data_IF_598584381816
#
_entry.id   IF_598584381816
#
_cell.length_a   1.000
_cell.length_b   1.000
_cell.length_c   1.000
_cell.angle_alpha   90.00
_cell.angle_beta   90.00
_cell.angle_gamma   90.00
#
_symmetry.space_group_name_H-M   'P 1'
#
loop_
_entity.id
_entity.type
_entity.pdbx_description
1 polymer ?
#
# COMPACT_ATOMS: atom_id res chain seq x y z
N UNK A 1 13.98 -4.25 -64.70
CA UNK A 1 15.13 -4.98 -64.82
C UNK A 1 16.66 -4.34 -64.07
N UNK A 2 17.07 -4.90 -63.22
CA UNK A 2 16.72 -6.10 -62.36
C UNK A 2 17.30 -5.32 -60.96
N UNK A 3 17.08 -6.10 -59.79
CA UNK A 3 18.22 -5.73 -58.44
C UNK A 3 17.90 -4.45 -57.64
N UNK A 4 16.34 -4.29 -56.95
CA UNK A 4 16.46 -3.64 -55.44
C UNK A 4 15.53 -3.98 -55.16
N UNK A 5 14.21 -4.71 -55.36
CA UNK A 5 13.00 -5.33 -54.88
C UNK A 5 13.04 -6.07 -53.90
N UNK A 6 14.21 -5.77 -52.75
CA UNK A 6 14.82 -6.91 -51.56
C UNK A 6 15.38 -6.23 -50.48
N UNK A 7 15.15 -4.50 -50.18
CA UNK A 7 15.81 -4.48 -48.36
C UNK A 7 15.05 -3.22 -48.25
N UNK A 8 13.43 -3.14 -47.89
CA UNK A 8 12.36 -2.65 -47.55
C UNK A 8 11.37 -3.24 -46.38
N UNK A 9 12.55 -3.83 -45.53
CA UNK A 9 12.13 -5.05 -44.69
C UNK A 9 12.79 -5.27 -43.34
N UNK A 10 13.12 -3.99 -42.94
CA UNK A 10 13.84 -4.53 -42.00
C UNK A 10 14.35 -2.95 -41.03
N UNK A 11 13.86 -1.90 -40.66
CA UNK A 11 14.08 -0.89 -39.38
C UNK A 11 12.50 -0.65 -38.90
N UNK A 12 11.85 -1.17 -38.58
CA UNK A 12 10.61 -0.81 -37.53
C UNK A 12 10.43 -1.46 -36.32
N UNK A 13 11.36 -2.08 -35.65
CA UNK A 13 11.38 -2.57 -34.43
C UNK A 13 12.62 -1.82 -33.71
N UNK A 14 12.71 -0.41 -33.41
CA UNK A 14 13.21 0.32 -32.10
C UNK A 14 13.08 1.52 -32.33
N UNK A 15 12.27 1.97 -31.40
CA UNK A 15 11.65 3.09 -31.47
C UNK A 15 9.94 3.20 -30.36
N UNK A 16 9.38 2.76 -29.43
CA UNK A 16 8.41 2.81 -28.64
C UNK A 16 8.40 1.97 -27.74
N UNK A 17 10.15 2.58 -26.95
CA UNK A 17 11.03 2.46 -25.84
C UNK A 17 9.73 3.55 -25.36
N UNK A 18 8.67 3.62 -24.46
CA UNK A 18 8.55 4.19 -23.33
C UNK A 18 6.94 4.39 -22.32
N UNK A 19 5.74 3.81 -23.35
CA UNK A 19 4.74 3.57 -22.28
C UNK A 19 4.80 1.94 -21.57
N UNK A 20 5.57 1.67 -21.23
CA UNK A 20 5.40 0.15 -20.16
C UNK A 20 5.63 0.58 -19.31
N UNK A 21 6.06 1.76 -18.69
CA UNK A 21 6.52 2.37 -17.45
C UNK A 21 5.18 3.03 -16.68
N UNK A 22 4.28 3.37 -17.31
CA UNK A 22 2.62 3.33 -16.97
C UNK A 22 2.38 2.23 -16.18
N UNK A 23 2.53 1.27 -15.34
CA UNK A 23 2.06 0.27 -14.72
C UNK A 23 2.24 0.55 -13.39
N UNK A 24 2.73 1.80 -12.87
CA UNK A 24 2.80 1.98 -11.40
C UNK A 24 1.65 3.07 -11.32
N UNK A 25 0.89 1.93 -10.34
CA UNK A 25 -0.42 3.18 -9.88
C UNK A 25 0.12 4.02 -9.10
N UNK A 26 -0.54 5.63 -9.38
CA UNK A 26 -0.09 6.62 -8.52
C UNK A 26 0.31 6.09 -7.01
N UNK A 27 1.72 6.79 -6.64
CA UNK A 27 1.59 6.37 -5.18
C UNK A 27 1.13 7.56 -4.64
N UNK A 28 -0.11 6.39 -3.34
CA UNK A 28 -0.56 7.34 -2.69
C UNK A 28 0.17 8.27 -2.09
N UNK A 29 -0.48 9.69 -2.01
CA UNK A 29 0.39 10.25 -0.45
C UNK A 29 0.02 10.04 0.92
N UNK A 30 0.82 9.96 1.96
CA UNK A 30 0.58 9.61 3.34
C UNK A 30 -0.53 9.80 3.88
N UNK A 31 -1.31 10.93 3.36
CA UNK A 31 -2.74 11.28 3.47
C UNK A 31 -3.84 10.57 3.35
N UNK A 32 -3.74 10.15 1.79
CA UNK A 32 -4.01 9.32 1.28
C UNK A 32 -4.24 7.84 1.84
N UNK A 33 -3.14 6.92 2.00
CA UNK A 33 -2.67 6.24 2.78
C UNK A 33 -3.59 5.86 4.26
N UNK A 34 -3.30 6.97 4.99
CA UNK A 34 -3.82 7.50 6.03
C UNK A 34 -5.51 6.62 5.87
N UNK A 35 -6.28 7.51 5.09
CA UNK A 35 -7.85 7.63 4.77
C UNK A 35 -8.36 6.38 4.47
N UNK A 36 -7.64 5.72 3.71
CA UNK A 36 -7.35 4.41 3.02
C UNK A 36 -7.54 3.20 4.10
N UNK A 37 -6.79 3.38 4.79
CA UNK A 37 -6.96 2.61 6.43
C UNK A 37 -7.54 3.13 7.22
N UNK A 38 -8.16 4.25 7.98
CA UNK A 38 -9.17 4.24 8.13
C UNK A 38 -10.26 4.24 8.08
N UNK A 39 -10.50 4.16 6.66
CA UNK A 39 -12.46 3.77 5.80
C UNK A 39 -11.88 1.94 5.95
N UNK A 40 -10.82 1.30 5.96
CA UNK A 40 -10.80 -0.23 6.16
C UNK A 40 -10.72 -0.41 7.56
N UNK A 41 -10.55 0.01 8.56
CA UNK A 41 -10.76 -0.17 9.88
C UNK A 41 -12.11 0.33 10.13
N UNK A 42 -12.63 1.41 10.08
CA UNK A 42 -14.04 2.14 10.61
C UNK A 42 -14.79 0.72 10.03
N UNK A 43 -14.84 0.49 8.71
CA UNK A 43 -15.43 -0.59 7.98
C UNK A 43 -16.15 -1.78 8.39
N UNK A 44 -14.88 -2.13 8.85
CA UNK A 44 -14.97 -3.40 9.70
C UNK A 44 -15.24 -4.00 11.26
N UNK A 45 -14.83 -2.71 11.82
CA UNK A 45 -14.39 -2.33 13.25
C UNK A 45 -15.65 -1.84 13.75
N UNK A 46 -16.41 -0.90 12.80
CA UNK A 46 -16.95 0.00 13.79
C UNK A 46 -16.74 1.12 14.82
N UNK A 47 -15.57 1.57 14.48
CA UNK A 47 -15.12 2.66 15.47
C UNK A 47 -15.80 4.09 16.28
N UNK A 48 -15.59 3.80 17.34
CA UNK A 48 -15.84 5.34 18.12
C UNK A 48 -15.39 6.13 17.55
N UNK A 49 -15.91 7.59 17.37
CA UNK A 49 -15.02 8.68 17.14
C UNK A 49 -13.90 8.81 17.67
N UNK A 50 -13.69 8.73 18.90
CA UNK A 50 -12.86 8.98 19.85
C UNK A 50 -12.00 7.65 19.05
N UNK A 51 -12.12 6.77 19.18
CA UNK A 51 -11.10 5.99 18.66
C UNK A 51 -10.43 6.29 16.85
N UNK A 52 -11.59 6.65 16.23
CA UNK A 52 -11.11 7.30 14.71
C UNK A 52 -10.48 7.80 15.14
N UNK A 53 -10.49 9.02 16.19
CA UNK A 53 -9.24 10.18 15.85
C UNK A 53 -8.07 9.47 16.39
N UNK A 54 -7.45 9.20 17.75
CA UNK A 54 -6.65 8.29 18.02
C UNK A 54 -5.83 7.45 17.14
N UNK A 55 -6.57 6.39 16.39
CA UNK A 55 -5.93 5.62 15.32
C UNK A 55 -5.22 6.42 14.02
N UNK A 56 -6.52 7.95 13.86
CA UNK A 56 -5.85 8.27 12.73
C UNK A 56 -4.81 9.09 13.03
N UNK A 57 -4.32 9.49 14.21
CA UNK A 57 -3.11 10.22 14.67
C UNK A 57 -2.23 9.59 14.28
N UNK A 58 -2.15 8.12 15.04
CA UNK A 58 -0.80 7.12 14.92
C UNK A 58 -0.72 6.50 13.80
N UNK A 59 -1.63 6.65 12.48
CA UNK A 59 -1.41 6.46 11.46
C UNK A 59 -0.66 7.48 10.68
N UNK A 60 -1.22 8.91 10.85
CA UNK A 60 -0.63 10.03 10.38
C UNK A 60 0.95 10.34 10.15
N UNK A 61 1.42 9.94 11.86
CA UNK A 61 2.69 10.46 12.57
C UNK A 61 3.37 8.98 11.95
N UNK A 62 3.30 7.57 11.83
CA UNK A 62 3.72 6.59 11.03
C UNK A 62 4.17 6.88 9.82
N UNK A 63 3.01 6.96 8.84
CA UNK A 63 2.94 7.36 7.29
C UNK A 63 3.69 8.65 7.30
N UNK A 64 4.16 9.52 7.84
CA UNK A 64 4.44 10.85 7.58
C UNK A 64 6.62 10.35 7.84
N UNK A 65 6.62 9.44 9.09
CA UNK A 65 8.10 9.07 9.17
C UNK A 65 8.71 8.66 8.03
N UNK A 66 9.58 8.90 7.62
CA UNK A 66 10.21 8.02 6.80
C UNK A 66 11.46 6.87 7.43
N UNK A 67 10.70 5.93 7.31
CA UNK A 67 10.60 4.46 8.24
C UNK A 67 11.96 3.58 7.16
N UNK A 68 13.07 3.32 7.26
CA UNK A 68 13.52 2.42 6.33
C UNK A 68 13.09 0.77 6.60
N UNK A 69 13.61 0.20 5.40
CA UNK A 69 12.71 -0.97 5.09
C UNK A 69 13.21 -2.26 6.47
N UNK A 70 14.18 -1.85 6.85
CA UNK A 70 14.43 -3.15 8.05
C UNK A 70 13.69 -2.85 9.11
N UNK A 71 13.83 -1.04 9.95
CA UNK A 71 13.02 -0.54 11.00
C UNK A 71 11.40 -0.63 10.65
N UNK A 72 10.83 -0.91 9.51
CA UNK A 72 9.62 -0.70 9.07
C UNK A 72 8.63 -2.23 9.80
N UNK A 73 9.31 -3.43 9.86
CA UNK A 73 8.70 -4.43 10.29
C UNK A 73 8.67 -4.45 11.79
N UNK A 74 9.24 -3.40 12.39
CA UNK A 74 9.38 -3.60 14.18
C UNK A 74 8.41 -2.28 14.55
N UNK A 75 8.49 -1.21 13.59
CA UNK A 75 7.44 0.20 13.71
C UNK A 75 6.25 -0.08 13.28
N UNK A 76 5.86 -0.96 12.57
CA UNK A 76 4.70 -1.50 12.44
C UNK A 76 3.96 -2.55 13.45
N UNK A 77 5.06 -3.65 14.28
CA UNK A 77 4.17 -4.37 15.22
C UNK A 77 4.24 -3.16 16.06
N UNK A 78 5.00 -2.18 16.62
CA UNK A 78 4.61 -1.22 17.61
C UNK A 78 3.65 -0.81 16.77
N UNK A 79 3.08 -0.21 16.12
CA UNK A 79 1.59 0.64 15.77
C UNK A 79 0.73 -0.55 15.60
N UNK A 80 0.84 -1.69 15.39
CA UNK A 80 -0.19 -2.67 15.77
C UNK A 80 -0.80 -3.11 17.21
N UNK A 81 0.29 -2.76 17.91
CA UNK A 81 0.18 -2.85 19.69
C UNK A 81 -0.80 -1.41 20.43
N UNK A 82 -0.40 -0.51 19.93
CA UNK A 82 -0.91 0.64 20.07
C UNK A 82 -2.80 0.83 19.93
N UNK A 83 -2.63 0.45 18.53
CA UNK A 83 -4.02 0.45 18.05
C UNK A 83 -4.53 -0.37 18.30
N UNK A 84 -4.00 -1.68 18.98
CA UNK A 84 -4.60 -2.85 19.64
C UNK A 84 -5.22 -2.59 21.05
N UNK A 85 -4.41 -1.46 21.99
CA UNK A 85 -4.99 -0.94 22.98
C UNK A 85 -5.66 -0.24 23.10
N UNK A 86 -6.08 0.62 22.12
CA UNK A 86 -7.30 1.88 22.18
C UNK A 86 -8.86 0.54 21.23
N UNK A 87 -8.80 -0.78 21.07
CA UNK A 87 -9.77 -1.45 20.40
C UNK A 87 -10.87 -1.96 21.64
N UNK A 88 -11.74 -2.53 21.13
CA UNK A 88 -12.13 -3.61 22.63
C UNK A 88 -11.83 -5.10 22.04
N UNK A 89 -12.21 -6.40 22.96
CA UNK A 89 -12.01 -7.59 22.57
C UNK A 89 -12.38 -8.07 21.77
N UNK A 90 -13.55 -7.91 21.71
CA UNK A 90 -14.35 -8.17 19.89
C UNK A 90 -13.98 -7.36 18.80
N UNK A 91 -13.45 -6.28 19.03
CA UNK A 91 -12.13 -5.42 17.61
C UNK A 91 -10.85 -6.23 17.74
N UNK A 92 -10.38 -6.41 18.65
CA UNK A 92 -8.63 -7.14 18.63
C UNK A 92 -8.69 -8.43 17.58
N UNK A 93 -9.77 -8.84 18.06
CA UNK A 93 -9.84 -10.44 17.12
C UNK A 93 -9.44 -10.02 15.44
N UNK A 94 -10.65 -9.13 15.39
CA UNK A 94 -11.29 -8.88 14.09
C UNK A 94 -9.45 -8.40 13.22
N UNK A 95 -8.53 -7.08 13.96
CA UNK A 95 -7.96 -6.23 13.44
C UNK A 95 -6.58 -7.44 13.47
N UNK A 96 -6.47 -8.18 14.97
CA UNK A 96 -5.53 -9.42 14.47
C UNK A 96 -6.28 -10.13 13.07
N UNK A 97 -7.33 -10.64 12.77
CA UNK A 97 -7.29 -11.31 11.47
C UNK A 97 -6.93 -10.60 10.05
N UNK A 98 -7.51 -9.22 10.13
CA UNK A 98 -6.86 -8.35 9.00
C UNK A 98 -5.35 -8.14 8.90
N UNK A 99 -4.29 -8.27 9.85
CA UNK A 99 -3.12 -8.35 9.86
C UNK A 99 -2.26 -9.28 9.20
N UNK A 100 -2.97 -10.58 9.90
CA UNK A 100 -2.42 -11.80 9.76
C UNK A 100 -2.69 -12.39 8.49
N UNK A 101 -3.60 -12.34 7.80
CA UNK A 101 -4.11 -12.60 6.12
C UNK A 101 -2.85 -11.60 5.04
N UNK A 102 -2.43 -10.40 5.86
CA UNK A 102 -1.74 -9.47 4.89
C UNK A 102 -0.28 -10.41 4.78
N UNK A 103 0.59 -10.97 6.09
CA UNK A 103 1.42 -12.05 6.19
C UNK A 103 1.14 -13.04 5.31
N UNK A 104 -0.05 -13.87 4.78
CA UNK A 104 -0.14 -15.49 4.86
C UNK A 104 -0.01 -15.29 3.20
N UNK A 105 -0.14 -13.96 2.53
CA UNK A 105 -0.02 -13.75 1.27
C UNK A 105 1.27 -13.82 0.42
N UNK A 106 2.05 -15.00 0.82
CA UNK A 106 3.41 -15.37 0.11
C UNK A 106 2.48 -16.13 -1.26
N UNK A 107 3.01 -15.30 -2.59
CA UNK A 107 2.68 -16.13 -3.62
C UNK A 107 3.97 -17.21 -3.74
#
# INVERSE_FOLDING_TARGET
>A
MKKLLLLMALTAMFGISADAQKKGGQKLTPEQRVEKRMEQLDSKLKLSDEQKQNIKSLYTDFFSQDISREERRSKMEELNTKISNLLDDSQKKTFSEMNSRKAGRKR
#
